data_IF_970935377031
#
_entry.id   IF_970935377031
#
_cell.length_a   1.000
_cell.length_b   1.000
_cell.length_c   1.000
_cell.angle_alpha   90.00
_cell.angle_beta   90.00
_cell.angle_gamma   90.00
#
_symmetry.space_group_name_H-M   'P 1'
#
loop_
_entity.id
_entity.type
_entity.pdbx_description
1 polymer ?
#
# COMPACT_ATOMS: atom_id res chain seq x y z
N UNK A 1 -0.47 11.12 -6.34
CA UNK A 1 -1.29 11.26 -7.12
C UNK A 1 -2.17 12.47 -7.50
N UNK A 2 -2.27 13.11 -8.55
CA UNK A 2 -2.54 14.46 -8.43
C UNK A 2 -4.63 14.32 -8.58
N UNK A 3 -5.58 15.42 -8.48
CA UNK A 3 -6.97 15.00 -8.18
C UNK A 3 -7.11 15.07 -9.23
N UNK A 4 -6.89 15.33 -10.86
CA UNK A 4 -7.34 14.73 -12.19
C UNK A 4 -6.79 13.47 -12.17
N UNK A 5 -5.80 12.83 -11.92
CA UNK A 5 -5.45 11.37 -11.86
C UNK A 5 -6.54 10.49 -10.98
N UNK A 6 -6.47 11.04 -10.39
CA UNK A 6 -7.66 10.40 -9.13
C UNK A 6 -9.36 10.54 -9.65
N UNK A 7 -9.62 11.54 -9.95
CA UNK A 7 -10.79 12.01 -11.43
C UNK A 7 -11.08 10.76 -12.55
N UNK A 8 -9.56 10.53 -13.50
CA UNK A 8 -9.68 9.78 -14.54
C UNK A 8 -10.39 8.58 -13.76
N UNK A 9 -9.10 8.20 -12.89
CA UNK A 9 -9.48 6.43 -12.70
C UNK A 9 -10.57 6.04 -12.15
N UNK A 10 -11.20 7.11 -11.40
CA UNK A 10 -12.65 6.49 -10.26
C UNK A 10 -13.53 6.82 -11.36
N UNK A 11 -13.65 7.30 -12.62
CA UNK A 11 -14.30 7.63 -13.86
C UNK A 11 -15.47 9.00 -13.54
N UNK A 12 -14.53 9.73 -13.00
CA UNK A 12 -15.42 10.99 -12.89
C UNK A 12 -15.02 12.13 -13.26
N UNK A 13 -15.84 13.10 -13.29
CA UNK A 13 -15.22 14.75 -13.41
C UNK A 13 -14.38 15.25 -12.61
N UNK A 14 -14.12 16.10 -12.79
CA UNK A 14 -12.97 16.76 -11.66
C UNK A 14 -13.46 17.66 -11.19
N UNK A 15 -14.66 18.19 -11.57
CA UNK A 15 -15.70 19.14 -10.73
C UNK A 15 -16.11 18.19 -9.57
N UNK A 16 -17.33 16.66 -10.05
CA UNK A 16 -17.43 15.87 -9.45
C UNK A 16 -16.92 15.40 -8.21
N UNK A 17 -15.15 15.20 -8.48
CA UNK A 17 -14.53 15.39 -7.48
C UNK A 17 -14.41 16.12 -6.27
N UNK A 18 -14.57 17.21 -6.35
CA UNK A 18 -13.97 18.78 -5.65
C UNK A 18 -16.11 18.67 -5.31
N UNK A 19 -16.62 18.26 -5.57
CA UNK A 19 -17.92 18.66 -4.84
C UNK A 19 -17.89 17.59 -3.54
N UNK A 20 -17.56 15.89 -3.73
CA UNK A 20 -17.76 15.27 -3.52
C UNK A 20 -16.59 15.51 -1.96
N UNK A 21 -15.46 16.22 -2.29
CA UNK A 21 -14.86 16.44 -0.98
C UNK A 21 -15.45 17.19 -0.09
N UNK A 22 -16.33 18.08 -0.43
CA UNK A 22 -17.35 18.64 0.24
C UNK A 22 -18.70 18.17 0.86
N UNK A 23 -19.00 17.62 0.08
CA UNK A 23 -20.11 17.21 0.72
C UNK A 23 -20.31 15.26 1.03
N UNK A 24 -19.41 14.51 1.05
CA UNK A 24 -18.87 13.25 0.76
C UNK A 24 -18.35 12.74 1.58
N UNK A 25 -17.40 13.34 2.18
CA UNK A 25 -15.86 13.54 2.89
C UNK A 25 -15.58 12.22 3.38
N UNK A 26 -16.26 11.30 4.28
CA UNK A 26 -15.64 9.69 4.17
C UNK A 26 -15.74 9.15 2.95
N UNK A 27 -16.97 9.32 2.14
CA UNK A 27 -16.32 8.73 0.77
C UNK A 27 -14.82 9.00 -0.12
N UNK A 28 -14.54 10.08 0.25
CA UNK A 28 -12.94 10.68 0.10
C UNK A 28 -11.68 9.97 0.59
N UNK A 29 -12.10 9.30 2.28
CA UNK A 29 -11.32 8.94 2.91
C UNK A 29 -11.27 7.55 2.51
N UNK A 30 -12.67 7.20 2.00
CA UNK A 30 -12.07 5.21 1.73
C UNK A 30 -11.56 4.59 0.20
N UNK A 31 -11.78 6.08 -0.68
CA UNK A 31 -11.38 6.39 -2.39
C UNK A 31 -9.81 6.38 -1.59
N UNK A 32 -9.58 7.43 -0.72
CA UNK A 32 -8.14 7.86 -0.38
C UNK A 32 -7.19 6.34 0.13
N UNK A 33 -7.87 5.70 1.14
CA UNK A 33 -7.31 4.36 1.77
C UNK A 33 -7.70 3.26 0.74
N UNK A 34 -8.02 3.34 -0.39
CA UNK A 34 -8.54 1.99 -1.52
C UNK A 34 -7.01 2.15 -2.40
N UNK A 35 -6.64 4.02 -2.71
CA UNK A 35 -5.30 4.20 -3.59
C UNK A 35 -4.46 3.89 -2.93
N UNK A 36 -4.15 4.01 -1.38
CA UNK A 36 -2.74 3.81 -0.72
C UNK A 36 -2.90 2.80 -0.51
N UNK A 37 -3.72 1.37 -0.60
CA UNK A 37 -3.72 0.29 -0.74
C UNK A 37 -3.00 -0.47 -1.50
N UNK A 38 -3.33 -0.04 -2.78
CA UNK A 38 -3.36 -0.50 -3.88
C UNK A 38 -1.42 -0.05 -4.11
N UNK A 39 -1.18 1.01 -4.26
CA UNK A 39 -0.18 1.50 -4.28
C UNK A 39 1.15 0.83 -3.09
N UNK A 40 0.83 -0.05 -1.84
CA UNK A 40 1.16 -0.53 -0.66
C UNK A 40 1.36 -2.28 -1.47
N UNK A 41 0.34 -2.46 -1.83
CA UNK A 41 0.28 -3.52 -2.93
C UNK A 41 1.24 -3.77 -3.45
N UNK A 42 0.87 -2.77 -4.84
CA UNK A 42 2.35 -2.92 -5.60
C UNK A 42 3.99 -2.85 -5.02
N UNK A 43 4.01 -2.61 -4.13
CA UNK A 43 5.79 -2.52 -3.29
C UNK A 43 5.62 -3.56 -2.56
N UNK A 44 4.57 -4.06 -2.07
CA UNK A 44 4.61 -5.26 -1.45
C UNK A 44 4.45 -6.54 -1.88
N UNK A 45 4.35 -6.34 -3.30
CA UNK A 45 4.26 -7.17 -4.14
C UNK A 45 5.54 -7.65 -5.17
N UNK A 46 6.28 -6.54 -4.96
CA UNK A 46 7.93 -6.96 -5.47
C UNK A 46 8.16 -8.60 -4.37
N UNK A 47 8.71 -7.82 -3.28
CA UNK A 47 9.33 -9.01 -2.09
C UNK A 47 8.41 -9.98 -2.36
N UNK A 48 7.14 -10.61 -2.28
CA UNK A 48 6.12 -11.32 -2.24
C UNK A 48 6.76 -12.29 -3.65
N UNK A 49 6.69 -11.51 -4.87
CA UNK A 49 7.13 -12.07 -6.10
C UNK A 49 8.73 -12.41 -6.05
N UNK A 50 9.44 -12.20 -5.42
CA UNK A 50 10.97 -12.45 -5.10
C UNK A 50 10.84 -13.78 -4.55
N UNK A 51 10.19 -14.07 -2.91
CA UNK A 51 10.15 -14.47 -1.78
C UNK A 51 9.56 -15.80 -1.99
N UNK A 52 8.37 -15.94 -2.98
CA UNK A 52 7.71 -17.25 -3.46
C UNK A 52 8.27 -17.84 -4.73
N UNK A 53 9.65 -16.94 -5.39
CA UNK A 53 10.54 -17.65 -6.09
C UNK A 53 11.24 -18.91 -5.68
N UNK A 54 11.72 -18.60 -4.05
CA UNK A 54 12.85 -19.25 -3.23
C UNK A 54 12.67 -20.88 -2.54
N UNK A 55 13.60 -21.52 -2.15
CA UNK A 55 13.44 -22.65 -2.07
C UNK A 55 12.61 -22.25 -0.49
N UNK A 56 12.38 -23.96 0.27
CA UNK A 56 11.72 -23.31 1.57
C UNK A 56 12.25 -23.09 2.42
N UNK A 57 13.62 -23.88 2.18
CA UNK A 57 14.93 -23.13 3.30
C UNK A 57 15.34 -21.75 3.23
N UNK A 58 15.40 -21.31 2.47
CA UNK A 58 15.45 -19.90 2.04
C UNK A 58 14.79 -18.98 2.53
N UNK A 59 13.43 -19.71 2.34
CA UNK A 59 12.21 -18.33 2.49
C UNK A 59 12.18 -18.61 4.41
N UNK A 60 12.64 -19.62 5.41
CA UNK A 60 12.75 -19.77 6.42
C UNK A 60 13.97 -18.93 6.92
N UNK A 61 15.02 -19.02 6.39
CA UNK A 61 15.84 -18.30 6.41
C UNK A 61 15.77 -16.96 6.38
N UNK A 62 15.34 -15.95 5.64
CA UNK A 62 14.73 -14.62 5.12
C UNK A 62 13.70 -14.27 6.10
N UNK A 63 13.25 -15.04 6.65
CA UNK A 63 12.12 -14.61 7.43
C UNK A 63 12.88 -14.71 8.94
N UNK A 64 13.55 -15.42 9.36
CA UNK A 64 14.20 -15.53 10.76
C UNK A 64 15.37 -14.52 10.41
N UNK A 65 15.68 -14.12 9.92
CA UNK A 65 16.69 -12.86 9.60
C UNK A 65 15.56 -11.45 10.18
N UNK A 66 14.54 -11.42 9.29
CA UNK A 66 13.38 -10.24 9.46
C UNK A 66 13.24 -10.21 11.02
N UNK A 67 12.99 -11.82 11.34
CA UNK A 67 12.62 -11.44 12.95
C UNK A 67 13.80 -10.96 13.78
N UNK A 68 14.97 -11.73 13.54
CA UNK A 68 16.06 -10.90 14.31
C UNK A 68 16.25 -9.43 14.59
N UNK A 69 16.19 -8.88 13.16
CA UNK A 69 16.42 -7.18 12.94
C UNK A 69 15.12 -6.83 13.89
N UNK A 70 14.16 -7.16 13.53
CA UNK A 70 12.72 -6.41 14.38
C UNK A 70 13.42 -6.56 15.86
N UNK A 71 13.54 -7.46 16.01
CA UNK A 71 14.29 -7.38 17.83
C UNK A 71 14.99 -6.59 18.17
N UNK A 72 16.37 -7.00 17.40
CA UNK A 72 17.28 -5.92 17.50
C UNK A 72 16.87 -4.70 17.58
N UNK A 73 15.85 -3.65 16.65
CA UNK A 73 15.33 -2.35 16.59
C UNK A 73 14.57 -2.13 17.89
N UNK A 74 14.05 -3.31 18.69
CA UNK A 74 13.48 -2.91 20.06
C UNK A 74 14.32 -3.19 21.00
N UNK A 75 15.34 -3.50 21.18
CA UNK A 75 16.16 -3.77 22.19
C UNK A 75 17.10 -2.28 22.33
N UNK A 76 17.07 -1.43 21.10
CA UNK A 76 17.65 -0.24 20.97
C UNK A 76 16.99 1.18 21.46
N UNK A 77 15.29 0.67 21.99
CA UNK A 77 14.32 1.41 22.52
C UNK A 77 14.62 1.49 23.73
#
# INVERSE_FOLDING_TARGET
MDKKEIAKRINVSLGTLYNWEKTKPELIKLISYGLKYERNEIETNEISKYFEQLEKIEQEFYLSEIKANVLRKKLRK
#
